data_IF_191168677956
#
_entry.id   IF_191168677956
#
_cell.length_a   1.000
_cell.length_b   1.000
_cell.length_c   1.000
_cell.angle_alpha   90.00
_cell.angle_beta   90.00
_cell.angle_gamma   90.00
#
_symmetry.space_group_name_H-M   'P 1'
#
loop_
_entity.id
_entity.type
_entity.pdbx_description
1 polymer ?
#
# COMPACT_ATOMS: atom_id res chain seq x y z
N UNK A 1 -13.53 -2.36 11.19
CA UNK A 1 -13.45 -0.91 10.76
C UNK A 1 -14.85 -0.80 9.85
N UNK A 2 -15.59 0.38 10.01
CA UNK A 2 -16.80 0.11 8.97
C UNK A 2 -16.43 1.12 7.19
N UNK A 3 -15.91 0.23 6.53
CA UNK A 3 -15.98 0.24 5.16
C UNK A 3 -15.36 2.21 4.42
N UNK A 4 -14.94 2.53 5.34
CA UNK A 4 -14.90 4.22 4.86
C UNK A 4 -14.14 4.39 3.73
N UNK A 5 -14.31 4.81 2.67
CA UNK A 5 -12.81 5.37 1.97
C UNK A 5 -12.33 6.53 2.88
N UNK A 6 -10.59 6.29 3.58
CA UNK A 6 -10.05 6.77 3.56
C UNK A 6 -9.45 7.80 2.97
N UNK A 7 -9.12 7.74 2.27
CA UNK A 7 -8.43 8.73 0.73
C UNK A 7 -8.58 8.25 -0.42
N UNK A 8 -8.59 9.57 -1.42
CA UNK A 8 -8.92 9.58 -2.49
C UNK A 8 -7.74 10.12 -3.64
N UNK A 9 -7.14 9.73 -4.44
CA UNK A 9 -5.51 10.54 -4.47
C UNK A 9 -5.54 10.27 -6.33
N UNK A 10 -5.66 11.11 -6.94
CA UNK A 10 -5.86 11.27 -8.44
C UNK A 10 -3.90 11.83 -8.95
N UNK A 11 -3.60 11.21 -9.47
CA UNK A 11 -2.16 11.46 -10.24
C UNK A 11 -1.14 11.61 -9.59
N UNK A 12 -0.12 11.63 -9.89
CA UNK A 12 1.50 11.36 -9.46
C UNK A 12 2.00 12.39 -8.59
N UNK A 13 1.50 13.61 -8.51
CA UNK A 13 1.76 14.90 -7.95
C UNK A 13 0.88 14.60 -6.43
N UNK A 14 -0.16 14.07 -6.73
CA UNK A 14 -0.83 14.34 -5.16
C UNK A 14 -0.41 13.14 -4.81
N UNK A 15 -0.09 11.75 -5.49
CA UNK A 15 0.15 10.57 -4.62
C UNK A 15 1.46 10.68 -4.17
N UNK A 16 2.70 11.31 -4.75
CA UNK A 16 4.23 12.25 -4.10
C UNK A 16 3.69 12.38 -2.94
N UNK A 17 3.18 13.81 -2.93
CA UNK A 17 2.68 14.81 -1.60
C UNK A 17 1.77 13.68 -0.58
N UNK A 18 1.12 13.17 -0.76
CA UNK A 18 0.08 12.41 0.39
C UNK A 18 1.52 11.44 0.98
N UNK A 19 1.84 10.81 0.16
CA UNK A 19 2.81 9.32 0.75
C UNK A 19 4.20 9.81 1.50
N UNK A 20 5.00 11.23 0.91
CA UNK A 20 5.83 12.14 1.48
C UNK A 20 5.25 12.62 2.66
N UNK A 21 4.34 13.19 3.17
CA UNK A 21 3.95 13.42 4.04
C UNK A 21 3.27 12.68 4.99
N UNK A 22 3.04 11.05 4.31
CA UNK A 22 2.72 9.92 5.16
C UNK A 22 4.04 9.17 6.04
N UNK A 23 4.99 9.01 5.11
CA UNK A 23 6.49 8.51 5.64
C UNK A 23 7.09 9.17 6.47
N UNK A 24 7.07 10.25 6.47
CA UNK A 24 7.97 11.36 7.26
C UNK A 24 7.97 10.53 8.46
N UNK A 25 7.05 10.30 8.99
CA UNK A 25 7.12 9.50 10.78
C UNK A 25 7.46 8.07 10.56
N UNK A 26 8.29 7.32 10.13
CA UNK A 26 8.55 6.34 10.15
C UNK A 26 9.93 6.35 8.85
N UNK A 27 10.96 5.48 10.15
CA UNK A 27 12.28 5.25 9.84
C UNK A 27 12.58 4.01 8.72
N UNK A 28 11.83 2.94 9.04
CA UNK A 28 11.91 2.06 8.03
C UNK A 28 10.37 1.04 7.52
N UNK A 29 10.10 1.22 6.64
CA UNK A 29 9.34 0.43 5.68
C UNK A 29 9.42 -0.59 4.98
N UNK A 30 8.94 -1.42 5.40
CA UNK A 30 8.62 -3.12 4.70
C UNK A 30 7.27 -3.00 3.85
N UNK A 31 7.36 -3.49 2.89
CA UNK A 31 6.31 -4.27 1.94
C UNK A 31 6.28 -5.49 1.78
N UNK A 32 5.43 -6.74 2.31
CA UNK A 32 6.00 -7.91 1.75
C UNK A 32 5.04 -8.28 0.96
N UNK A 33 4.85 -8.28 0.01
CA UNK A 33 3.72 -9.22 -1.35
C UNK A 33 3.95 -10.16 -1.53
N UNK A 34 2.92 -10.91 -0.67
CA UNK A 34 2.17 -12.58 -0.33
C UNK A 34 1.85 -12.48 -1.79
N UNK A 35 0.81 -13.35 -1.71
CA UNK A 35 0.09 -14.03 -2.70
C UNK A 35 -0.46 -13.04 -3.77
N UNK A 36 -0.68 -13.54 -4.97
CA UNK A 36 -1.03 -12.71 -5.76
C UNK A 36 -1.78 -13.45 -6.92
N UNK A 37 -3.07 -12.56 -7.35
CA UNK A 37 -3.99 -13.51 -8.03
C UNK A 37 -3.73 -12.58 -9.39
N UNK A 38 -3.44 -12.65 -11.02
CA UNK A 38 -3.36 -12.20 -12.14
C UNK A 38 -4.40 -12.57 -13.19
N UNK A 39 -5.23 -11.76 -14.12
CA UNK A 39 -6.33 -11.94 -15.13
C UNK A 39 -5.44 -10.79 -15.93
N UNK A 40 -4.64 -11.64 -17.18
CA UNK A 40 -3.84 -10.59 -18.26
C UNK A 40 -4.90 -10.77 -19.63
N UNK A 41 -5.27 -9.54 -20.31
CA UNK A 41 -6.18 -10.05 -21.28
C UNK A 41 -5.00 -8.95 -22.33
N UNK A 42 -4.28 -9.41 -23.31
CA UNK A 42 -3.86 -8.37 -24.16
C UNK A 42 -2.74 -7.53 -23.31
N UNK A 43 -3.01 -6.23 -23.70
CA UNK A 43 -2.37 -5.14 -22.92
C UNK A 43 -2.89 -4.51 -21.68
N UNK A 44 -4.07 -5.38 -21.32
CA UNK A 44 -4.73 -5.01 -19.64
C UNK A 44 -4.77 -6.10 -18.95
N UNK A 45 -4.39 -5.61 -17.54
CA UNK A 45 -4.75 -6.83 -16.27
C UNK A 45 -5.15 -6.54 -15.52
N UNK A 46 -6.16 -6.82 -14.44
CA UNK A 46 -6.32 -6.84 -13.26
C UNK A 46 -5.79 -7.86 -12.30
N UNK A 47 -5.26 -7.47 -10.98
CA UNK A 47 -4.97 -8.47 -10.22
C UNK A 47 -4.87 -8.40 -8.54
N UNK A 48 -5.33 -9.31 -7.92
CA UNK A 48 -5.30 -9.32 -6.11
C UNK A 48 -3.72 -9.18 -5.57
N UNK A 49 -3.63 -8.17 -5.10
CA UNK A 49 -2.33 -8.79 -4.34
C UNK A 49 -2.34 -8.28 -2.63
N UNK A 50 -2.08 -9.95 -1.80
CA UNK A 50 -1.74 -9.65 -0.68
C UNK A 50 -0.86 -9.12 -0.10
N UNK A 51 -1.04 -8.55 0.60
CA UNK A 51 0.50 -7.14 1.78
C UNK A 51 0.61 -7.72 3.19
N UNK A 52 1.58 -7.69 3.63
CA UNK A 52 1.94 -7.03 4.70
C UNK A 52 2.94 -6.31 5.16
N UNK A 53 2.45 -4.95 5.55
CA UNK A 53 3.41 -3.84 5.62
C UNK A 53 4.02 -3.68 6.79
N UNK A 54 5.13 -3.51 7.18
CA UNK A 54 5.76 -3.38 8.48
C UNK A 54 5.91 -1.61 8.43
N UNK A 55 5.92 -0.82 9.34
CA UNK A 55 6.22 0.47 9.57
C UNK A 55 6.81 0.72 11.52
N UNK A 56 8.32 1.17 10.96
CA UNK A 56 8.90 1.59 12.37
C UNK A 56 8.94 3.04 12.52
N UNK A 57 9.23 3.88 13.36
CA UNK A 57 8.84 5.06 13.78
C UNK A 57 9.07 5.60 15.07
N UNK A 58 8.76 6.59 15.52
CA UNK A 58 8.60 7.40 17.17
C UNK A 58 7.42 7.58 17.42
N UNK A 59 6.47 7.20 17.85
CA UNK A 59 5.22 8.03 18.43
C UNK A 59 5.58 7.64 20.16
N UNK A 60 5.29 8.66 20.78
CA UNK A 60 5.08 8.99 21.78
C UNK A 60 6.37 8.61 22.90
N UNK A 61 7.30 9.45 21.80
CA UNK A 61 9.20 8.78 22.34
C UNK A 61 9.55 7.36 22.51
N UNK A 62 8.41 6.66 22.34
CA UNK A 62 8.59 5.23 21.86
C UNK A 62 8.64 4.57 20.80
N UNK A 63 9.75 3.84 20.39
CA UNK A 63 9.81 3.06 18.71
C UNK A 63 9.05 2.11 18.90
N UNK A 64 8.06 2.37 18.15
CA UNK A 64 6.68 1.68 17.78
C UNK A 64 6.93 0.81 16.41
N UNK A 65 6.65 -0.46 16.60
CA UNK A 65 6.30 -1.41 14.99
C UNK A 65 4.89 -1.99 14.80
N UNK A 66 4.99 -1.17 13.70
CA UNK A 66 2.95 -1.18 13.17
C UNK A 66 3.43 -1.80 11.98
N UNK A 67 1.92 -3.16 12.21
CA UNK A 67 2.30 -4.06 11.29
C UNK A 67 0.47 -4.04 10.23
N UNK A 68 0.60 -3.98 9.71
CA UNK A 68 -0.79 -3.91 8.58
C UNK A 68 -1.01 -5.02 7.60
N UNK A 69 -2.25 -5.73 7.48
CA UNK A 69 -2.73 -6.74 6.46
C UNK A 69 -3.25 -5.75 5.27
N UNK A 70 -2.58 -5.00 4.37
CA UNK A 70 -3.39 -4.98 3.53
C UNK A 70 -4.33 -5.83 1.85
N UNK A 71 -4.87 -5.84 1.26
CA UNK A 71 -5.38 -6.47 0.08
C UNK A 71 -4.94 -4.94 -0.56
N UNK A 72 -4.35 -5.39 -2.20
CA UNK A 72 -4.50 -4.58 -3.22
C UNK A 72 -5.42 -4.91 -4.21
N UNK A 73 -6.38 -4.00 -4.86
CA UNK A 73 -7.10 -4.39 -6.08
C UNK A 73 -6.79 -3.46 -6.85
N UNK A 74 -5.98 -4.07 -8.25
CA UNK A 74 -5.11 -3.13 -9.02
C UNK A 74 -5.78 -3.33 -10.50
N UNK A 75 -5.62 -2.59 -11.33
CA UNK A 75 -5.49 -2.27 -12.77
C UNK A 75 -4.41 -2.07 -13.33
N UNK A 76 -3.89 -2.45 -14.91
CA UNK A 76 -2.37 -2.35 -14.79
C UNK A 76 -2.78 -2.12 -16.71
N UNK A 77 -1.66 -1.84 -17.49
CA UNK A 77 -1.69 -1.19 -18.28
C UNK A 77 -0.61 -1.66 -19.33
N UNK A 78 -0.22 -2.33 -20.14
CA UNK A 78 0.89 -2.67 -20.84
C UNK A 78 1.31 -1.24 -21.66
N UNK A 79 2.20 -0.20 -21.39
CA UNK A 79 2.53 0.82 -22.18
C UNK A 79 4.29 0.64 -22.49
N UNK A 80 4.67 0.53 -23.55
CA UNK A 80 5.61 1.23 -23.91
C UNK A 80 6.73 -0.81 -23.64
N UNK A 81 6.45 -1.48 -23.68
CA UNK A 81 6.53 -2.86 -22.87
C UNK A 81 6.89 -2.94 -21.55
N UNK A 82 6.33 -2.06 -20.70
CA UNK A 82 5.84 -2.16 -19.53
C UNK A 82 4.64 -2.22 -18.70
N UNK A 83 4.44 -3.10 -17.86
CA UNK A 83 3.55 -3.05 -16.90
C UNK A 83 3.31 -1.80 -16.01
N UNK A 84 2.55 -1.10 -15.93
CA UNK A 84 1.96 -0.58 -15.28
C UNK A 84 1.05 -0.33 -14.20
N UNK A 85 0.86 0.20 -13.03
CA UNK A 85 -0.32 0.23 -11.92
C UNK A 85 -1.32 1.35 -12.69
N UNK A 86 -2.48 1.21 -13.36
CA UNK A 86 -3.43 2.51 -13.77
C UNK A 86 -4.33 3.13 -12.42
N UNK A 87 -4.51 2.39 -11.53
CA UNK A 87 -5.50 2.44 -10.82
C UNK A 87 -5.18 0.96 -9.48
N UNK A 88 -5.47 1.34 -8.29
CA UNK A 88 -5.22 1.07 -7.03
C UNK A 88 -6.64 0.88 -5.77
N UNK A 89 -6.85 -0.19 -5.01
CA UNK A 89 -7.72 0.11 -4.48
C UNK A 89 -7.11 -0.63 -2.88
N UNK A 90 -6.89 0.25 -2.27
CA UNK A 90 -5.89 -0.46 -1.22
C UNK A 90 -7.15 -0.66 0.23
N UNK A 91 -7.36 -1.71 -0.10
CA UNK A 91 -8.14 -2.52 1.58
C UNK A 91 -7.16 -2.28 2.71
N UNK A 92 -6.96 -1.68 4.04
CA UNK A 92 -6.15 -2.60 5.47
C UNK A 92 -7.01 -2.62 6.41
N UNK A 93 -7.16 -4.05 6.17
CA UNK A 93 -7.75 -5.20 7.60
C UNK A 93 -8.26 -4.84 8.33
N UNK A 94 -6.71 -5.32 8.83
CA UNK A 94 -6.59 -5.18 10.32
C UNK A 94 -4.97 -4.35 10.67
N UNK A 95 -4.78 -3.96 11.66
CA UNK A 95 -3.73 -3.46 12.17
C UNK A 95 -3.17 -3.54 13.97
N UNK A 96 -1.90 -3.87 13.87
CA UNK A 96 -1.66 -4.46 15.30
C UNK A 96 0.08 -3.25 15.34
N UNK A 97 -0.01 -2.67 16.57
CA UNK A 97 0.95 -2.14 17.37
C UNK A 97 1.44 -2.64 18.24
N UNK A 98 3.15 -3.02 18.16
CA UNK A 98 4.13 -3.19 19.42
C UNK A 98 5.04 -2.21 19.83
N UNK A 99 5.45 -1.58 20.90
CA UNK A 99 6.94 -1.47 21.04
C UNK A 99 7.61 -2.10 20.89
N UNK A 100 8.54 -1.88 20.48
CA UNK A 100 10.19 -2.33 20.18
C UNK A 100 11.44 -2.26 21.04
N UNK A 101 12.35 -2.28 21.41
CA UNK A 101 13.03 -2.33 22.48
C UNK A 101 14.42 -1.86 21.46
#
# INVERSE_FOLDING_TARGET
MNGKSLLRLKGRIEMKAAFAEFLKDYDVVYHFNGQQKLNINQDIATGVLYCLITLIGIENDKKIKTSIGATYEDEYILENGQWLVSKRIGSFEWQDKIEIV
#
